data_IF_198938321323
#
_entry.id   IF_198938321323
#
_cell.length_a   1.000
_cell.length_b   1.000
_cell.length_c   1.000
_cell.angle_alpha   90.00
_cell.angle_beta   90.00
_cell.angle_gamma   90.00
#
_symmetry.space_group_name_H-M   'P 1'
#
loop_
_entity.id
_entity.type
_entity.pdbx_description
1 polymer ?
#
# COMPACT_ATOMS: atom_id res chain seq x y z
N UNK A 1 6.15 9.01 -15.97
CA UNK A 1 4.49 9.00 -15.93
C UNK A 1 3.92 8.65 -14.38
N UNK A 2 3.15 9.13 -13.85
CA UNK A 2 2.61 8.95 -12.54
C UNK A 2 1.56 8.21 -12.86
N UNK A 3 1.27 7.15 -11.49
CA UNK A 3 -0.06 6.37 -11.80
C UNK A 3 -1.24 7.08 -12.13
N UNK A 4 -1.30 8.09 -11.13
CA UNK A 4 -2.83 9.19 -11.40
C UNK A 4 -2.58 9.79 -13.32
N UNK A 5 -1.65 10.23 -13.50
CA UNK A 5 -1.54 10.87 -15.11
C UNK A 5 -1.86 9.53 -16.38
N UNK A 6 -1.49 8.40 -15.86
CA UNK A 6 -1.58 7.32 -16.87
C UNK A 6 -3.47 6.95 -16.39
N UNK A 7 -3.83 6.84 -15.79
CA UNK A 7 -5.38 6.76 -15.32
C UNK A 7 -6.05 8.09 -16.23
N UNK A 8 -5.48 9.38 -15.86
CA UNK A 8 -6.27 10.29 -16.81
C UNK A 8 -6.04 10.03 -18.43
N UNK A 9 -5.02 9.84 -18.41
CA UNK A 9 -4.92 9.82 -19.68
C UNK A 9 -5.04 8.62 -20.67
N UNK A 10 -5.84 7.29 -19.98
CA UNK A 10 -5.98 6.08 -20.25
C UNK A 10 -5.37 5.39 -20.84
N UNK A 11 -4.50 5.34 -20.57
CA UNK A 11 -3.09 4.44 -20.84
C UNK A 11 -2.59 2.99 -19.61
N UNK A 12 -4.02 1.74 -20.32
CA UNK A 12 -4.08 0.88 -19.57
C UNK A 12 -2.64 -0.05 -19.31
N UNK A 13 -1.68 -0.19 -20.70
CA UNK A 13 -0.66 -0.92 -20.17
C UNK A 13 0.80 -0.17 -19.39
N UNK A 14 0.58 1.74 -19.50
CA UNK A 14 1.29 1.77 -18.36
C UNK A 14 1.07 1.26 -17.40
N UNK A 15 -0.72 1.87 -16.83
CA UNK A 15 -0.89 1.33 -15.36
C UNK A 15 -1.23 0.10 -14.94
N UNK A 16 -1.03 -1.50 -15.66
CA UNK A 16 -0.50 -2.31 -15.42
C UNK A 16 1.07 -2.40 -15.03
N UNK A 17 1.52 -1.51 -16.00
CA UNK A 17 3.45 -1.67 -15.71
C UNK A 17 3.35 -0.96 -14.24
N UNK A 18 3.07 0.35 -13.97
CA UNK A 18 2.81 0.60 -12.34
C UNK A 18 2.09 -0.20 -11.26
N UNK A 19 1.51 -0.85 -12.10
CA UNK A 19 0.80 -1.90 -10.78
C UNK A 19 2.05 -3.10 -10.53
N UNK A 20 2.34 -3.75 -11.23
CA UNK A 20 3.40 -4.36 -11.12
C UNK A 20 4.75 -4.09 -10.76
N UNK A 21 4.93 -2.85 -11.04
CA UNK A 21 5.82 -2.18 -10.41
C UNK A 21 5.90 -1.79 -8.70
N UNK A 22 4.51 -2.14 -8.29
CA UNK A 22 4.07 -1.63 -6.59
C UNK A 22 3.77 -0.31 -6.52
N UNK A 23 3.60 0.67 -7.06
CA UNK A 23 2.80 1.79 -7.24
C UNK A 23 1.32 1.90 -6.22
N UNK A 24 2.01 2.25 -5.20
CA UNK A 24 0.60 2.48 -4.21
C UNK A 24 -0.85 3.35 -4.71
N UNK A 25 -1.82 2.33 -4.70
CA UNK A 25 -3.18 3.07 -5.34
C UNK A 25 -3.71 4.05 -4.24
N UNK A 26 -3.15 3.94 -2.92
CA UNK A 26 -3.51 5.25 -2.03
C UNK A 26 -2.86 6.13 -1.91
N UNK A 27 -1.71 6.19 -2.86
CA UNK A 27 -0.69 7.76 -2.05
C UNK A 27 -1.66 8.78 -2.19
N UNK A 28 -1.68 9.97 -1.42
CA UNK A 28 -2.26 11.07 -1.53
C UNK A 28 -1.10 11.34 -2.73
N UNK A 29 -2.04 12.34 -3.70
CA UNK A 29 -1.99 13.25 -4.95
C UNK A 29 -2.53 14.48 -4.98
N UNK A 30 -1.67 15.68 -4.83
CA UNK A 30 -2.56 16.78 -5.01
C UNK A 30 -2.67 16.86 -6.46
N UNK A 31 -3.97 16.96 -6.88
CA UNK A 31 -3.97 17.57 -8.31
C UNK A 31 -5.18 18.35 -8.16
N UNK A 32 -4.77 19.50 -8.69
CA UNK A 32 -4.75 20.73 -8.38
C UNK A 32 -4.99 21.69 -7.45
N UNK A 33 -3.74 21.45 -6.06
CA UNK A 33 -3.96 22.41 -5.14
C UNK A 33 -5.54 21.99 -4.72
N UNK A 34 -6.32 21.77 -4.20
CA UNK A 34 -7.99 21.58 -3.92
C UNK A 34 -8.53 20.69 -3.39
N UNK A 35 -7.74 18.89 -3.35
CA UNK A 35 -7.94 18.15 -2.48
C UNK A 35 -6.79 17.23 -2.14
N UNK A 36 -6.83 16.24 -1.85
CA UNK A 36 -5.52 15.24 -2.07
C UNK A 36 -6.85 13.90 -1.99
N UNK A 37 -6.24 13.75 -3.25
CA UNK A 37 -7.12 12.63 -4.28
C UNK A 37 -5.89 11.42 -3.94
N UNK A 38 -6.59 10.33 -5.01
CA UNK A 38 -5.64 9.02 -4.64
C UNK A 38 -5.85 8.50 -6.13
N UNK A 39 -4.84 7.51 -6.99
CA UNK A 39 -5.00 6.92 -8.08
C UNK A 39 -6.31 6.15 -8.20
N UNK A 40 -6.57 5.66 -7.14
CA UNK A 40 -7.84 4.58 -6.62
C UNK A 40 -9.30 5.54 -6.94
N UNK A 41 -9.23 6.90 -6.32
CA UNK A 41 -10.13 7.51 -6.28
C UNK A 41 -10.88 8.22 -8.02
N UNK A 42 -9.60 8.60 -8.17
CA UNK A 42 -9.16 9.71 -9.74
C UNK A 42 -9.49 8.16 -10.33
N UNK A 43 -9.33 7.06 -10.92
CA UNK A 43 -9.82 5.51 -11.33
C UNK A 43 -11.07 5.14 -11.37
N UNK A 44 -11.60 5.75 -10.51
CA UNK A 44 -13.54 5.57 -9.73
C UNK A 44 -13.95 6.52 -10.75
N UNK A 45 -13.70 7.54 -10.00
CA UNK A 45 -14.48 9.25 -11.12
C UNK A 45 -14.70 8.93 -12.42
N UNK A 46 -13.04 8.82 -13.31
CA UNK A 46 -13.10 8.73 -14.06
C UNK A 46 -13.77 7.49 -14.96
N UNK A 47 -14.02 6.38 -14.48
CA UNK A 47 -14.95 5.46 -15.08
C UNK A 47 -16.21 5.46 -14.37
N UNK A 48 -16.67 6.02 -13.85
CA UNK A 48 -17.73 6.41 -13.79
C UNK A 48 -18.68 7.72 -14.35
N UNK A 49 -17.29 8.48 -14.98
CA UNK A 49 -17.61 10.06 -16.21
C UNK A 49 -17.71 8.89 -17.15
N UNK A 50 -16.71 8.13 -17.81
CA UNK A 50 -16.78 7.48 -19.26
C UNK A 50 -17.92 7.24 -19.25
N UNK A 51 -18.45 5.94 -18.11
CA UNK A 51 -19.96 5.08 -18.55
C UNK A 51 -20.98 5.84 -18.66
N UNK A 52 -20.79 7.12 -17.85
CA UNK A 52 -22.30 7.87 -18.34
C UNK A 52 -22.23 8.60 -19.80
N UNK A 53 -21.42 8.64 -20.36
CA UNK A 53 -21.32 9.14 -21.41
C UNK A 53 -20.77 8.75 -22.56
N UNK A 54 -20.34 7.52 -22.83
CA UNK A 54 -19.83 6.60 -23.72
C UNK A 54 -20.80 5.58 -23.93
N UNK A 55 -21.51 4.89 -24.78
CA UNK A 55 -22.12 3.63 -25.24
C UNK A 55 -21.36 2.26 -25.56
N UNK A 56 -20.39 2.60 -26.55
CA UNK A 56 -19.80 2.01 -27.08
C UNK A 56 -18.75 2.68 -27.63
N UNK A 57 -17.67 2.31 -28.01
CA UNK A 57 -16.49 2.49 -28.46
C UNK A 57 -14.85 2.89 -27.69
N UNK A 58 -14.13 1.48 -27.74
CA UNK A 58 -12.70 1.99 -27.28
C UNK A 58 -12.46 2.63 -25.95
N UNK A 59 -12.72 3.90 -25.45
CA UNK A 59 -12.59 4.32 -24.02
C UNK A 59 -12.63 3.78 -23.04
N UNK A 60 -14.33 3.29 -23.35
CA UNK A 60 -15.20 2.35 -21.87
C UNK A 60 -14.33 1.07 -21.87
N UNK A 61 -13.81 0.54 -22.81
CA UNK A 61 -12.65 -0.52 -22.69
C UNK A 61 -11.42 -0.58 -22.04
N UNK A 62 -10.86 0.81 -22.44
CA UNK A 62 -9.62 1.00 -21.62
C UNK A 62 -9.50 1.49 -20.06
N UNK A 63 -10.66 1.83 -19.93
CA UNK A 63 -11.22 2.65 -18.07
C UNK A 63 -11.67 1.45 -17.61
N UNK A 64 -12.62 0.41 -18.27
CA UNK A 64 -12.61 -1.00 -17.44
C UNK A 64 -11.66 -1.80 -17.56
N UNK A 65 -11.03 -1.89 -18.24
CA UNK A 65 -9.66 -2.90 -18.11
C UNK A 65 -8.97 -2.03 -16.96
N UNK A 66 -8.55 -0.57 -16.63
CA UNK A 66 -8.06 0.13 -15.84
C UNK A 66 -8.69 -0.59 -14.76
N UNK A 67 -9.86 0.14 -14.09
CA UNK A 67 -10.68 -0.31 -13.46
C UNK A 67 -10.75 -2.21 -12.65
N UNK A 68 -10.34 -2.77 -13.61
CA UNK A 68 -10.25 -4.81 -13.75
C UNK A 68 -8.54 -4.67 -13.08
N UNK A 69 -7.95 -3.90 -13.47
CA UNK A 69 -6.28 -4.18 -12.86
C UNK A 69 -5.87 -3.55 -11.88
N UNK A 70 -6.70 -2.68 -11.22
CA UNK A 70 -6.68 -1.88 -9.67
C UNK A 70 -7.58 -3.20 -9.31
N UNK A 71 -8.72 -3.49 -8.86
CA UNK A 71 -9.08 -4.64 -8.48
C UNK A 71 -8.71 -6.04 -8.34
N UNK A 72 -8.15 -6.25 -9.27
CA UNK A 72 -6.96 -7.35 -9.38
C UNK A 72 -5.80 -7.26 -8.20
N UNK A 73 -5.21 -5.92 -8.28
CA UNK A 73 -3.87 -6.07 -7.67
C UNK A 73 -4.60 -5.80 -6.03
N UNK A 74 -5.58 -5.41 -5.70
CA UNK A 74 -6.53 -5.62 -4.50
C UNK A 74 -5.86 -6.30 -3.75
N UNK A 75 -5.57 -7.48 -3.62
CA UNK A 75 -6.03 -9.01 -2.93
C UNK A 75 -5.22 -10.14 -4.03
N UNK A 76 -3.93 -10.75 -2.78
CA UNK A 76 -3.84 -11.93 -3.42
C UNK A 76 -3.79 -12.48 -1.46
N UNK A 77 -4.42 -11.90 -0.11
CA UNK A 77 -3.95 -12.22 1.04
C UNK A 77 -5.20 -11.66 1.74
N UNK A 78 -5.44 -11.95 2.71
CA UNK A 78 -6.01 -11.66 3.94
C UNK A 78 -5.47 -10.45 4.42
N UNK A 79 -6.79 -9.82 4.96
CA UNK A 79 -6.12 -8.70 5.70
C UNK A 79 -7.35 -8.62 6.90
N UNK A 80 -6.70 -7.96 8.32
CA UNK A 80 -6.96 -7.78 9.50
C UNK A 80 -6.98 -6.63 10.03
N UNK A 81 -8.72 -5.65 9.59
CA UNK A 81 -8.32 -4.45 9.97
C UNK A 81 -8.84 -4.08 11.39
N UNK A 82 -8.48 -3.26 12.33
CA UNK A 82 -9.61 -2.29 13.04
C UNK A 82 -8.52 -0.80 13.47
N UNK A 83 -9.42 -0.35 14.08
CA UNK A 83 -8.85 0.95 14.72
C UNK A 83 -7.96 0.56 15.54
N UNK A 84 -7.84 -0.12 16.48
CA UNK A 84 -6.73 -0.44 17.44
C UNK A 84 -6.55 -2.22 17.07
N UNK A 85 -5.47 -2.84 16.86
CA UNK A 85 -4.67 -4.10 16.58
C UNK A 85 -3.73 -4.33 18.28
N UNK A 86 -3.68 -4.94 19.23
CA UNK A 86 -2.85 -5.78 19.91
C UNK A 86 -2.85 -7.35 19.10
N UNK A 87 -1.59 -7.65 18.60
CA UNK A 87 -1.35 -9.34 18.13
C UNK A 87 -0.03 -9.76 18.65
N UNK A 88 0.18 -11.14 19.11
CA UNK A 88 1.33 -11.52 19.55
C UNK A 88 1.23 -12.87 18.31
N UNK A 89 2.34 -12.95 18.08
CA UNK A 89 2.88 -14.02 16.58
C UNK A 89 3.74 -14.78 17.31
N UNK A 90 3.32 -16.44 17.99
CA UNK A 90 4.12 -17.05 18.58
C UNK A 90 5.47 -17.49 17.68
N UNK A 91 5.44 -17.34 16.37
CA UNK A 91 6.54 -17.31 15.19
C UNK A 91 6.63 -16.77 14.51
N UNK A 92 7.39 -16.81 13.27
CA UNK A 92 7.61 -15.59 11.75
C UNK A 92 6.20 -15.17 11.95
N UNK A 93 6.42 -14.32 11.50
CA UNK A 93 5.36 -13.11 10.80
C UNK A 93 5.59 -12.72 9.12
N UNK A 94 5.54 -13.89 8.15
CA UNK A 94 5.62 -13.56 7.18
C UNK A 94 5.20 -12.41 6.21
N UNK A 95 4.25 -11.62 6.64
CA UNK A 95 4.04 -10.70 6.23
C UNK A 95 3.20 -9.57 7.13
N UNK A 96 4.05 -8.33 7.67
CA UNK A 96 3.08 -7.53 8.87
C UNK A 96 1.92 -6.10 7.95
N UNK A 97 2.22 -6.64 6.65
CA UNK A 97 1.36 -5.32 6.04
C UNK A 97 -0.12 -6.14 6.02
N UNK A 98 -0.78 -7.58 6.55
CA UNK A 98 -1.38 -7.70 6.79
C UNK A 98 -2.56 -7.34 7.99
N UNK A 99 -1.39 -6.35 8.71
CA UNK A 99 -2.36 -5.76 9.78
C UNK A 99 -2.70 -3.80 9.27
N UNK A 100 -3.87 -4.06 9.03
CA UNK A 100 -4.14 -2.29 8.93
C UNK A 100 -4.95 -1.09 9.97
N UNK A 101 -3.94 -0.56 10.75
CA UNK A 101 -4.69 0.09 12.05
C UNK A 101 -4.52 1.37 12.00
N UNK A 102 -5.34 2.05 12.93
CA UNK A 102 -4.70 3.85 13.24
C UNK A 102 -4.08 3.44 14.23
N UNK A 103 -3.69 2.55 15.16
CA UNK A 103 -2.61 2.14 16.14
C UNK A 103 -2.95 0.34 16.31
N UNK A 104 -1.25 0.26 16.27
CA UNK A 104 -1.11 -1.73 15.91
C UNK A 104 -0.12 -1.18 16.90
N UNK A 105 -0.37 -2.39 17.83
CA UNK A 105 0.91 -2.95 18.69
C UNK A 105 1.11 -4.44 18.14
N UNK A 106 2.57 -4.61 17.55
CA UNK A 106 2.51 -6.09 17.06
C UNK A 106 3.73 -6.55 18.14
N UNK A 107 3.45 -7.76 18.18
CA UNK A 107 4.63 -8.73 18.82
C UNK A 107 4.97 -9.87 18.08
N UNK A 108 6.24 -10.04 17.29
CA UNK A 108 6.41 -10.98 16.84
C UNK A 108 7.79 -11.99 17.86
N UNK A 109 7.28 -12.85 17.93
CA UNK A 109 8.38 -13.49 18.86
C UNK A 109 9.84 -14.88 18.02
N UNK A 110 9.19 -14.59 16.32
CA UNK A 110 10.44 -14.99 15.66
C UNK A 110 10.66 -13.88 14.39
N UNK A 111 11.11 -14.00 13.29
CA UNK A 111 11.24 -12.97 11.98
C UNK A 111 9.87 -12.23 11.49
N UNK A 112 9.86 -11.07 11.52
CA UNK A 112 8.68 -10.38 11.04
C UNK A 112 9.25 -9.79 9.53
N UNK A 113 8.62 -9.62 8.63
CA UNK A 113 8.58 -9.36 7.12
C UNK A 113 7.65 -8.27 6.80
N UNK A 114 7.82 -7.22 5.81
CA UNK A 114 6.93 -7.14 4.96
C UNK A 114 7.71 -7.16 3.64
N UNK A 115 6.98 -7.96 2.71
CA UNK A 115 7.31 -8.66 1.15
C UNK A 115 7.10 -7.42 0.38
N UNK A 116 8.16 -7.89 -0.67
CA UNK A 116 8.28 -6.84 -1.24
C UNK A 116 7.10 -6.23 -2.81
N UNK A 117 6.15 -6.81 -2.29
CA UNK A 117 5.06 -6.27 -3.00
C UNK A 117 3.56 -6.10 -2.34
N UNK A 118 4.19 -5.61 -0.86
CA UNK A 118 3.02 -5.41 0.38
C UNK A 118 3.68 -3.85 0.38
N UNK A 119 2.07 -3.56 0.93
CA UNK A 119 1.90 -2.12 1.78
C UNK A 119 1.81 -2.32 3.07
N UNK A 120 2.83 -2.05 4.28
CA UNK A 120 2.34 -1.96 5.08
C UNK A 120 2.10 -1.10 5.74
N UNK A 121 0.90 -0.58 5.64
CA UNK A 121 0.38 1.15 6.02
C UNK A 121 -0.54 1.00 7.24
N UNK A 122 -0.76 2.15 7.96
CA UNK A 122 -1.31 2.50 8.77
C UNK A 122 -0.88 3.84 9.91
N UNK A 123 -1.13 3.85 11.11
CA UNK A 123 -1.71 5.24 12.03
C UNK A 123 -0.40 4.93 12.70
N UNK A 124 -0.06 4.95 14.19
CA UNK A 124 0.51 5.02 15.10
C UNK A 124 1.23 3.50 15.31
N UNK A 125 2.61 2.44 14.86
CA UNK A 125 3.01 1.12 15.02
C UNK A 125 4.08 0.91 16.19
N UNK A 126 3.73 0.35 16.86
CA UNK A 126 4.71 -0.22 17.70
C UNK A 126 4.90 -1.71 17.39
N UNK A 127 6.28 -2.18 17.25
CA UNK A 127 6.56 -3.43 16.73
C UNK A 127 7.60 -3.89 17.12
N UNK A 128 7.77 -5.15 18.04
CA UNK A 128 8.43 -5.77 18.87
C UNK A 128 9.26 -7.29 17.94
N UNK A 129 10.11 -7.23 17.35
CA UNK A 129 10.55 -8.75 16.82
C UNK A 129 11.55 -9.09 17.67
N UNK A 130 11.30 -10.40 17.85
CA UNK A 130 12.14 -11.28 18.81
C UNK A 130 13.49 -11.73 18.17
N UNK A 131 13.78 -11.90 16.86
CA UNK A 131 14.89 -12.06 15.61
C UNK A 131 14.92 -11.06 14.80
N UNK A 132 14.87 -11.20 13.21
CA UNK A 132 15.19 -10.02 12.43
C UNK A 132 13.68 -9.01 11.62
N UNK A 133 13.94 -8.10 11.61
CA UNK A 133 12.54 -7.65 10.44
C UNK A 133 13.24 -6.89 9.26
N UNK A 134 12.73 -7.70 8.20
CA UNK A 134 12.94 -7.55 6.75
C UNK A 134 11.70 -6.82 6.25
N UNK A 135 12.37 -5.48 5.73
CA UNK A 135 11.36 -4.91 4.58
C UNK A 135 11.73 -4.49 3.36
N UNK A 136 11.35 -5.29 2.40
CA UNK A 136 11.19 -5.34 1.12
C UNK A 136 10.08 -4.95 0.36
N UNK A 137 9.18 -4.49 1.53
CA UNK A 137 7.89 -3.65 0.47
C UNK A 137 7.99 -2.50 0.99
N UNK A 138 6.57 -1.41 1.13
CA UNK A 138 6.33 -0.45 1.41
C UNK A 138 5.91 -0.28 2.70
N UNK A 139 6.60 0.58 3.62
CA UNK A 139 6.17 0.75 4.66
C UNK A 139 5.68 2.30 5.00
N UNK A 140 4.42 2.59 5.30
CA UNK A 140 3.79 3.81 5.58
C UNK A 140 3.35 3.98 6.37
N UNK A 141 3.73 4.51 7.27
CA UNK A 141 2.85 4.78 8.94
C UNK A 141 3.10 6.52 9.34
N UNK A 142 2.06 6.74 10.54
CA UNK A 142 2.49 7.89 11.14
C UNK A 142 3.58 8.26 11.48
N UNK A 143 3.41 6.85 12.93
CA UNK A 143 4.28 6.47 14.09
C UNK A 143 5.20 5.24 13.77
N UNK A 144 6.17 4.78 13.88
CA UNK A 144 6.78 3.91 14.20
C UNK A 144 7.66 3.42 14.75
N UNK A 145 7.62 3.19 16.07
CA UNK A 145 8.78 2.60 17.19
C UNK A 145 9.15 1.30 17.02
N UNK A 146 10.29 0.39 16.43
CA UNK A 146 10.57 -0.81 16.28
C UNK A 146 11.56 -1.37 17.44
N UNK A 147 11.39 -2.47 17.68
CA UNK A 147 12.28 -3.11 18.92
C UNK A 147 13.12 -4.21 18.01
N UNK A 148 13.64 -4.42 17.60
CA UNK A 148 14.72 -5.83 17.04
C UNK A 148 15.49 -6.89 18.15
N UNK A 149 15.32 -7.89 18.26
CA UNK A 149 16.54 -8.40 18.87
C UNK A 149 17.46 -8.71 18.26
N UNK A 150 17.06 -9.33 16.47
CA UNK A 150 18.58 -9.49 15.69
C UNK A 150 18.32 -8.09 15.14
N UNK A 151 18.62 -7.93 13.13
CA UNK A 151 18.77 -7.08 12.93
C UNK A 151 17.82 -6.45 12.24
N UNK A 152 17.79 -5.03 11.88
CA UNK A 152 16.80 -4.67 10.69
C UNK A 152 17.18 -4.56 9.32
N UNK A 153 16.79 -4.70 8.15
CA UNK A 153 17.41 -4.34 7.19
C UNK A 153 16.17 -4.17 5.97
N UNK A 154 16.88 -3.31 5.10
CA UNK A 154 15.89 -3.07 4.05
C UNK A 154 16.50 -3.83 2.65
N UNK A 155 15.93 -3.87 1.36
CA UNK A 155 16.16 -4.36 0.16
C UNK A 155 16.12 -2.76 -0.80
N UNK A 156 17.37 -2.97 -2.02
CA UNK A 156 17.25 -1.62 -2.65
C UNK A 156 15.76 -1.08 -3.08
N UNK A 157 15.00 -1.75 -3.28
CA UNK A 157 13.27 -1.52 -3.83
C UNK A 157 12.86 -1.02 -2.70
N UNK A 158 12.89 -1.35 -1.20
CA UNK A 158 11.79 -0.94 -0.13
C UNK A 158 11.85 0.68 -0.32
N UNK A 159 10.47 0.99 0.11
CA UNK A 159 9.89 2.42 0.52
C UNK A 159 9.95 2.00 1.88
N UNK A 160 10.00 4.08 2.70
CA UNK A 160 10.23 3.68 3.81
C UNK A 160 9.53 5.14 3.94
N UNK A 161 8.49 5.17 4.55
CA UNK A 161 8.12 6.40 4.39
C UNK A 161 7.31 6.90 6.23
N UNK A 162 7.47 7.77 6.85
CA UNK A 162 7.02 8.51 7.82
C UNK A 162 6.65 9.70 8.02
N UNK A 163 5.17 9.63 8.70
CA UNK A 163 4.65 11.22 9.00
C UNK A 163 5.46 12.25 9.74
N UNK A 164 5.40 11.50 11.11
CA UNK A 164 5.36 12.21 12.20
C UNK A 164 7.34 11.90 12.66
N UNK A 165 7.38 10.75 12.79
CA UNK A 165 8.48 10.19 13.83
C UNK A 165 8.64 8.59 13.18
N UNK A 166 10.39 8.17 13.36
CA UNK A 166 10.48 6.99 13.47
C UNK A 166 11.41 6.69 14.82
N UNK A 167 11.55 5.23 15.44
CA UNK A 167 12.27 5.19 16.59
C UNK A 167 12.55 3.89 16.27
N UNK A 168 14.11 3.51 16.66
CA UNK A 168 14.88 2.09 16.27
C UNK A 168 15.30 1.67 17.42
N UNK A 169 14.93 0.21 17.83
CA UNK A 169 15.91 0.10 19.72
C UNK A 169 16.55 -1.11 19.20
#
# INVERSE_FOLDING_TARGET
STLSSAILFEKPDTVAQLLEDGVDLNDSIKVNNTEDDTPRKIAVRKYKAVQATERRNKMREKITLIQALISTHDWKRGIITSNCINAKIGRDCADCAQFRSGTLSLTVYGNAKCEAKSIWSGGSVTVTVGHDLIIEGQVKHVNLDVSCGGNMATTEEAIISQEQWVKIN
#
